data_IF_046728440760
#
_entry.id   IF_046728440760
#
_cell.length_a   1.000
_cell.length_b   1.000
_cell.length_c   1.000
_cell.angle_alpha   90.00
_cell.angle_beta   90.00
_cell.angle_gamma   90.00
#
_symmetry.space_group_name_H-M   'P 1'
#
loop_
_entity.id
_entity.type
_entity.pdbx_description
1 polymer ?
#
# COMPACT_ATOMS: atom_id res chain seq x y z
N UNK A 1 12.16 2.61 -6.94
CA UNK A 1 11.26 2.49 -7.08
C UNK A 1 10.67 1.56 -5.94
N UNK A 2 9.02 2.37 -5.11
CA UNK A 2 8.81 1.23 -4.78
C UNK A 2 7.32 1.22 -5.39
N UNK A 3 6.78 0.02 -5.44
CA UNK A 3 5.30 -0.91 -5.97
C UNK A 3 4.44 -1.15 -4.94
N UNK A 4 3.26 -0.52 -4.21
CA UNK A 4 2.57 -0.76 -3.64
C UNK A 4 1.23 -1.35 -4.30
N UNK A 5 1.05 -2.71 -3.34
CA UNK A 5 -0.50 -3.00 -3.04
C UNK A 5 -1.48 -3.37 -2.34
N UNK A 6 -2.30 -3.07 -2.45
CA UNK A 6 -3.66 -3.58 -1.35
C UNK A 6 -4.37 -5.10 -1.36
N UNK A 7 -4.33 -5.81 -0.59
CA UNK A 7 -4.74 -6.57 -1.09
C UNK A 7 -4.83 -7.64 -2.07
N UNK A 8 -3.18 -7.35 -2.74
CA UNK A 8 -2.71 -7.98 -4.26
C UNK A 8 -3.24 -7.02 -5.57
N UNK A 9 -4.01 -5.88 -5.21
CA UNK A 9 -4.76 -5.12 -5.96
C UNK A 9 -3.42 -3.89 -6.37
N UNK A 10 -2.49 -3.72 -7.60
CA UNK A 10 -1.74 -2.47 -7.50
C UNK A 10 -2.33 -1.20 -7.05
N UNK A 11 -1.63 -0.42 -6.70
CA UNK A 11 -1.87 1.16 -6.14
C UNK A 11 -1.25 2.28 -6.73
N UNK A 12 -0.21 1.87 -7.09
CA UNK A 12 0.57 2.85 -7.87
C UNK A 12 2.11 2.89 -7.06
N UNK A 13 3.38 3.37 -7.95
CA UNK A 13 4.32 3.41 -7.40
C UNK A 13 4.96 4.69 -6.80
N UNK A 14 6.24 4.37 -6.03
CA UNK A 14 6.73 5.93 -5.60
C UNK A 14 7.76 6.35 -5.47
N UNK A 15 9.01 7.54 -4.91
CA UNK A 15 10.09 6.73 -4.70
C UNK A 15 10.15 7.28 -3.35
N UNK A 16 11.63 6.23 -2.58
CA UNK A 16 11.45 6.11 -1.64
C UNK A 16 11.52 6.94 -0.12
N UNK A 17 11.40 8.15 -0.59
CA UNK A 17 11.21 9.37 -0.16
C UNK A 17 9.83 10.19 -0.05
N UNK A 18 8.90 9.58 -1.02
CA UNK A 18 7.61 10.22 -1.10
C UNK A 18 6.61 9.33 -0.55
N UNK A 19 5.66 9.50 -0.16
CA UNK A 19 4.67 9.05 0.82
C UNK A 19 3.84 8.85 -0.72
N UNK A 20 2.74 7.80 -0.27
CA UNK A 20 1.60 7.01 -1.77
C UNK A 20 0.79 8.04 -0.70
N UNK A 21 -0.46 8.39 -1.42
CA UNK A 21 -1.57 9.51 -1.14
C UNK A 21 -3.13 9.06 -1.31
N UNK A 22 -3.19 7.25 -1.53
CA UNK A 22 -3.75 6.06 -1.80
C UNK A 22 -4.58 6.18 -0.51
N UNK A 23 -5.95 6.35 -1.12
CA UNK A 23 -7.43 6.52 -0.09
C UNK A 23 -8.45 5.50 -0.09
N UNK A 24 -8.23 4.77 0.94
CA UNK A 24 -9.16 3.74 0.71
C UNK A 24 -10.40 3.54 0.63
N UNK A 25 -10.88 2.85 -0.53
CA UNK A 25 -12.52 3.18 -1.08
C UNK A 25 -13.66 2.21 -0.16
N UNK A 26 -12.55 1.15 0.80
CA UNK A 26 -13.71 0.63 1.99
C UNK A 26 -13.18 0.39 3.08
N UNK A 27 -13.53 0.77 4.28
CA UNK A 27 -12.97 -0.04 5.37
C UNK A 27 -12.84 -1.36 5.90
N UNK A 28 -11.91 -1.66 6.91
CA UNK A 28 -11.83 -2.95 6.88
C UNK A 28 -10.40 -3.27 7.43
N UNK A 29 -9.85 -4.59 7.49
CA UNK A 29 -8.42 -5.03 7.65
C UNK A 29 -8.20 -5.25 6.16
N UNK A 30 -7.30 -4.71 5.83
CA UNK A 30 -6.44 -4.69 4.67
C UNK A 30 -4.73 -5.03 4.90
N UNK A 31 -4.41 -6.18 3.92
CA UNK A 31 -2.73 -6.37 3.56
C UNK A 31 -2.46 -5.39 2.54
N UNK A 32 -1.49 -4.66 3.05
CA UNK A 32 -0.74 -3.49 2.82
C UNK A 32 0.98 -4.69 2.08
N UNK A 33 0.94 -4.58 0.90
CA UNK A 33 2.39 -4.97 0.33
C UNK A 33 3.45 -3.48 -0.55
N UNK A 34 4.25 -3.94 -0.12
CA UNK A 34 5.34 -2.94 -0.59
C UNK A 34 6.56 -3.52 -1.11
N UNK A 35 6.85 -3.85 -2.55
CA UNK A 35 7.80 -4.67 -2.98
C UNK A 35 8.71 -3.34 -3.81
N UNK A 36 9.80 -3.47 -3.83
CA UNK A 36 11.17 -2.83 -4.76
C UNK A 36 11.37 -3.18 -5.53
N UNK A 37 12.20 -2.71 -6.47
CA UNK A 37 12.80 -2.59 -8.23
C UNK A 37 13.60 -4.17 -7.98
N UNK A 38 14.24 -4.85 -7.03
CA UNK A 38 14.90 -5.88 -6.87
C UNK A 38 13.90 -6.81 -6.15
N UNK A 39 13.11 -6.79 -6.08
CA UNK A 39 11.75 -7.75 -5.58
C UNK A 39 11.33 -8.33 -4.73
N UNK A 40 12.67 -7.33 -3.18
CA UNK A 40 12.61 -7.24 -1.91
C UNK A 40 10.64 -6.95 -1.79
N UNK A 41 10.35 -7.53 -0.11
CA UNK A 41 9.08 -7.00 0.12
C UNK A 41 8.66 -6.90 1.35
N UNK A 42 8.14 -5.81 1.75
CA UNK A 42 7.76 -5.86 3.13
C UNK A 42 5.78 -6.19 3.13
N UNK A 43 5.35 -6.69 3.96
CA UNK A 43 3.80 -6.96 4.08
C UNK A 43 3.51 -5.90 5.88
N UNK A 44 2.60 -5.50 5.87
CA UNK A 44 1.69 -5.83 7.06
C UNK A 44 0.04 -5.49 6.92
N UNK A 45 -0.87 -5.61 8.36
CA UNK A 45 -1.61 -5.22 8.14
C UNK A 45 -1.74 -3.91 8.39
N UNK A 46 -3.38 -3.03 7.78
CA UNK A 46 -3.87 -1.96 8.68
C UNK A 46 -5.74 -2.50 8.67
N UNK A 47 -5.36 -2.03 9.52
CA UNK A 47 -7.38 -1.29 9.74
C UNK A 47 -7.76 -0.01 8.83
N UNK A 48 -8.38 0.39 7.72
CA UNK A 48 -8.69 1.37 7.44
C UNK A 48 -10.18 1.44 8.02
N UNK A 49 -10.44 2.66 8.45
CA UNK A 49 -11.68 3.55 9.36
C UNK A 49 -11.54 4.08 8.03
N UNK A 50 -13.40 4.45 8.42
CA UNK A 50 -13.81 5.32 7.11
C UNK A 50 -13.75 6.94 7.58
N UNK A 51 -13.15 7.14 6.85
CA UNK A 51 -12.89 9.56 7.06
C UNK A 51 -14.26 10.15 7.36
N UNK A 52 -14.29 10.04 8.41
CA UNK A 52 -15.74 10.99 8.64
C UNK A 52 -15.86 12.40 7.89
#
# INVERSE_FOLDING_TARGET
QLYWFVDGAYLGSSDPSSASSWRPTRPGTHQLRVVDDQGRSVALQVQLAREG
#
